data_IF_243226947433
#
_entry.id   IF_243226947433
#
_cell.length_a   1.000
_cell.length_b   1.000
_cell.length_c   1.000
_cell.angle_alpha   90.00
_cell.angle_beta   90.00
_cell.angle_gamma   90.00
#
_symmetry.space_group_name_H-M   'P 1'
#
loop_
_entity.id
_entity.type
_entity.pdbx_description
1 polymer ?
#
# COMPACT_ATOMS: atom_id res chain seq x y z
N UNK A 1 -2.23 23.76 9.97
CA UNK A 1 -2.00 22.33 10.85
C UNK A 1 -3.33 22.01 11.54
N UNK A 2 -3.76 20.49 10.66
CA UNK A 2 -4.99 20.17 11.43
C UNK A 2 -5.42 18.74 10.59
N UNK A 3 -3.64 18.18 10.11
CA UNK A 3 -4.09 16.82 9.21
C UNK A 3 -4.44 15.69 10.38
N UNK A 4 -4.21 16.09 11.42
CA UNK A 4 -4.08 14.64 12.85
C UNK A 4 -5.42 14.45 13.75
N UNK A 5 -6.55 15.67 13.60
CA UNK A 5 -7.66 15.56 14.71
C UNK A 5 -8.66 14.33 14.26
N UNK A 6 -8.49 13.50 13.47
CA UNK A 6 -9.55 12.68 13.49
C UNK A 6 -9.17 11.69 13.86
N UNK A 7 -7.54 11.16 14.00
CA UNK A 7 -7.04 10.18 14.49
C UNK A 7 -6.94 10.55 15.95
N UNK A 8 -7.21 10.23 17.35
CA UNK A 8 -6.90 9.88 18.19
C UNK A 8 -5.04 9.10 18.33
N UNK A 9 -4.10 9.39 17.44
CA UNK A 9 -3.42 8.54 16.98
C UNK A 9 -2.49 8.68 17.97
N UNK A 10 -2.32 7.68 18.99
CA UNK A 10 -1.19 7.40 20.27
C UNK A 10 0.43 7.28 19.47
N UNK A 11 0.43 8.29 19.12
CA UNK A 11 1.65 8.36 18.69
C UNK A 11 3.14 7.73 19.58
N UNK A 12 3.62 6.63 19.16
CA UNK A 12 4.71 6.20 19.63
C UNK A 12 5.66 6.47 18.95
N UNK A 13 6.60 7.27 19.58
CA UNK A 13 7.78 7.46 19.67
C UNK A 13 8.69 6.28 19.31
N UNK A 14 9.38 5.84 18.36
CA UNK A 14 10.10 4.78 18.16
C UNK A 14 11.55 5.61 18.47
N UNK A 15 12.67 4.60 18.90
CA UNK A 15 14.11 5.37 19.35
C UNK A 15 14.59 5.07 17.67
N UNK A 16 15.65 6.81 17.73
CA UNK A 16 16.44 7.33 16.27
C UNK A 16 17.17 6.12 15.56
N UNK A 17 17.94 4.87 16.95
CA UNK A 17 17.95 3.60 16.85
C UNK A 17 17.74 2.80 15.59
N UNK A 18 16.41 2.59 15.82
CA UNK A 18 15.35 1.75 14.76
C UNK A 18 15.59 2.02 13.47
N UNK A 19 16.16 3.50 13.30
CA UNK A 19 16.13 3.80 11.72
C UNK A 19 17.96 3.96 11.40
N UNK A 20 18.47 3.55 12.03
CA UNK A 20 20.06 3.65 11.78
C UNK A 20 20.24 2.41 10.69
N UNK A 21 21.18 2.51 9.64
CA UNK A 21 21.04 1.85 8.14
C UNK A 21 21.46 0.81 8.62
N UNK A 22 22.93 0.75 9.14
CA UNK A 22 23.39 -0.61 9.59
C UNK A 22 22.97 -1.47 10.65
N UNK A 23 22.19 -0.78 11.18
CA UNK A 23 21.10 -2.06 12.01
C UNK A 23 19.71 -2.28 11.10
N UNK A 24 19.09 -1.12 10.53
CA UNK A 24 17.84 -1.71 9.39
C UNK A 24 18.56 -3.23 8.34
N UNK A 25 20.18 -2.79 8.33
CA UNK A 25 20.29 -3.94 6.83
C UNK A 25 20.92 -5.22 7.71
N UNK A 26 21.10 -5.35 9.34
CA UNK A 26 21.38 -6.26 9.51
C UNK A 26 19.76 -7.38 10.34
N UNK A 27 18.65 -6.46 10.27
CA UNK A 27 17.35 -6.52 10.51
C UNK A 27 16.56 -7.03 9.05
N UNK A 28 17.12 -6.64 8.37
CA UNK A 28 16.53 -7.18 6.99
C UNK A 28 17.11 -8.26 6.73
N UNK A 29 18.60 -8.59 6.54
CA UNK A 29 19.27 -9.48 6.29
C UNK A 29 18.75 -10.78 7.32
N UNK A 30 18.48 -10.87 8.49
CA UNK A 30 18.41 -11.97 9.24
C UNK A 30 16.48 -12.18 9.42
N UNK A 31 15.64 -11.15 9.00
CA UNK A 31 14.23 -11.42 8.57
C UNK A 31 13.92 -12.17 7.27
N UNK A 32 15.01 -12.22 6.15
CA UNK A 32 14.83 -12.65 4.84
C UNK A 32 15.88 -13.57 4.86
N UNK A 33 15.95 -14.21 5.52
CA UNK A 33 17.69 -15.01 5.58
C UNK A 33 18.65 -14.76 4.56
N UNK A 34 18.61 -13.57 3.91
CA UNK A 34 19.59 -13.13 2.83
C UNK A 34 20.97 -12.35 3.52
N UNK A 35 22.27 -12.74 2.28
CA UNK A 35 23.55 -12.27 2.69
C UNK A 35 23.35 -10.61 2.61
N UNK A 36 23.03 -10.82 1.21
CA UNK A 36 22.83 -8.98 0.84
C UNK A 36 22.09 -8.51 0.50
N UNK A 37 21.67 -7.27 1.03
CA UNK A 37 20.60 -5.98 0.56
C UNK A 37 20.05 -6.55 -0.83
N UNK A 38 21.41 -6.19 -2.09
CA UNK A 38 21.29 -6.03 -3.26
C UNK A 38 19.91 -7.12 -3.96
N UNK A 39 19.65 -8.60 -3.42
CA UNK A 39 18.67 -9.33 -3.33
C UNK A 39 17.76 -9.14 -3.35
N UNK A 40 17.23 -8.17 -2.29
CA UNK A 40 15.61 -7.61 -1.87
C UNK A 40 15.04 -6.35 -3.51
N UNK A 41 16.64 -5.83 -4.07
CA UNK A 41 16.18 -4.76 -5.13
C UNK A 41 17.37 -3.43 -4.52
N UNK A 42 17.70 -2.54 -5.49
CA UNK A 42 17.98 -1.59 -5.41
C UNK A 42 17.50 -0.21 -4.31
N UNK A 43 17.78 -0.68 -2.88
CA UNK A 43 17.15 0.25 -2.39
C UNK A 43 17.92 1.10 -2.03
N UNK A 44 17.66 2.38 -2.03
CA UNK A 44 18.50 3.55 -1.24
C UNK A 44 18.40 3.47 0.53
N UNK A 45 19.60 4.54 1.08
CA UNK A 45 19.82 4.21 2.47
C UNK A 45 18.78 4.80 3.55
N UNK A 46 18.00 5.74 3.15
CA UNK A 46 16.78 6.02 3.56
C UNK A 46 15.35 4.57 3.58
N UNK A 47 15.60 4.28 2.42
CA UNK A 47 14.49 3.29 2.02
C UNK A 47 14.85 1.75 3.41
N UNK A 48 16.11 1.52 3.23
CA UNK A 48 16.45 0.55 3.96
C UNK A 48 15.91 0.73 5.25
N UNK A 49 16.74 1.90 5.91
CA UNK A 49 16.22 2.28 6.91
C UNK A 49 14.89 2.02 7.43
N UNK A 50 13.62 2.58 6.60
CA UNK A 50 12.45 2.30 7.09
C UNK A 50 12.21 1.03 7.03
N UNK A 51 12.53 0.10 6.08
CA UNK A 51 12.14 -1.45 5.76
C UNK A 51 12.68 -2.19 7.45
N UNK A 52 13.64 -1.87 7.79
CA UNK A 52 14.57 -2.51 8.70
C UNK A 52 13.92 -2.03 9.85
N UNK A 53 13.38 -0.81 10.03
CA UNK A 53 12.45 -0.45 11.51
C UNK A 53 10.80 -0.71 11.42
N UNK A 54 10.25 -1.14 10.38
CA UNK A 54 8.77 -1.93 10.32
C UNK A 54 8.97 -3.11 10.83
N UNK A 55 10.30 -4.13 9.75
CA UNK A 55 10.41 -5.33 10.60
C UNK A 55 10.80 -5.80 11.53
N UNK A 56 11.71 -4.76 12.18
CA UNK A 56 11.75 -4.96 13.90
C UNK A 56 10.75 -5.10 14.29
N UNK A 57 9.84 -3.67 14.01
CA UNK A 57 8.39 -3.59 14.89
C UNK A 57 7.64 -4.44 14.93
N UNK A 58 7.23 -5.04 13.43
CA UNK A 58 6.59 -6.46 13.00
C UNK A 58 6.55 -7.70 14.16
N UNK A 59 8.25 -7.69 14.18
CA UNK A 59 9.01 -8.63 14.81
C UNK A 59 8.88 -9.14 16.33
N UNK A 60 8.67 -7.50 16.95
CA UNK A 60 8.15 -7.33 18.23
C UNK A 60 7.04 -7.81 18.33
N UNK A 61 6.04 -7.07 17.40
CA UNK A 61 4.66 -7.65 17.67
C UNK A 61 4.35 -9.15 17.41
N UNK A 62 4.86 -9.64 16.31
CA UNK A 62 4.34 -10.73 15.99
C UNK A 62 4.96 -12.00 16.67
N UNK A 63 5.69 -12.29 17.61
CA UNK A 63 6.55 -13.17 17.91
C UNK A 63 6.32 -14.50 17.31
N UNK A 64 4.91 -14.93 16.57
CA UNK A 64 4.91 -16.53 16.35
C UNK A 64 4.13 -16.36 14.92
N UNK A 65 4.34 -15.40 13.95
CA UNK A 65 3.60 -15.31 12.85
C UNK A 65 4.51 -16.35 12.04
N UNK A 66 4.21 -17.18 11.57
CA UNK A 66 5.39 -17.77 10.89
C UNK A 66 5.16 -17.85 8.82
N UNK A 67 4.71 -16.32 8.66
CA UNK A 67 3.98 -15.84 6.97
C UNK A 67 5.18 -15.00 7.21
N UNK A 68 6.55 -14.94 6.48
CA UNK A 68 7.46 -13.99 5.73
C UNK A 68 6.53 -12.75 5.09
N UNK A 69 6.37 -11.72 5.04
CA UNK A 69 6.27 -10.80 4.13
C UNK A 69 6.95 -11.16 2.78
N UNK A 70 6.45 -10.90 1.64
CA UNK A 70 7.14 -10.94 0.21
C UNK A 70 8.78 -9.71 0.33
N UNK A 71 9.48 -9.60 -0.37
CA UNK A 71 10.15 -8.81 -0.41
C UNK A 71 9.70 -7.06 -0.81
N UNK A 72 9.81 -6.10 -0.52
CA UNK A 72 9.27 -5.05 -0.49
C UNK A 72 9.61 -4.65 -1.84
N UNK A 73 9.03 -3.66 -2.30
CA UNK A 73 8.84 -3.65 -3.89
C UNK A 73 8.50 -2.09 -4.10
N UNK A 74 9.66 -1.62 -4.77
CA UNK A 74 9.72 -0.10 -5.11
C UNK A 74 8.11 0.54 -5.96
N UNK A 75 7.67 1.62 -5.11
CA UNK A 75 6.64 1.68 -6.29
C UNK A 75 6.71 3.17 -6.70
N UNK A 76 7.06 3.07 -7.88
CA UNK A 76 6.90 4.58 -8.35
C UNK A 76 5.71 5.15 -8.46
N UNK A 77 5.61 6.64 -8.09
CA UNK A 77 4.47 7.26 -8.38
C UNK A 77 4.23 7.45 -9.67
N UNK A 78 5.03 7.79 -10.83
CA UNK A 78 4.88 8.24 -12.68
C UNK A 78 3.64 7.52 -12.65
N UNK A 79 3.78 5.78 -12.31
CA UNK A 79 2.59 4.74 -12.84
C UNK A 79 1.09 5.49 -12.55
N UNK A 80 1.31 6.31 -11.31
CA UNK A 80 0.02 6.57 -11.06
C UNK A 80 -0.60 8.15 -11.07
N UNK A 81 -2.18 8.28 -11.33
CA UNK A 81 -2.52 9.56 -10.90
C UNK A 81 -2.44 10.25 -9.72
N UNK A 82 -1.64 11.30 -9.81
CA UNK A 82 -2.07 12.26 -8.33
C UNK A 82 -3.05 12.90 -8.57
N UNK A 83 -3.99 12.59 -7.52
CA UNK A 83 -5.22 13.32 -6.98
C UNK A 83 -5.10 13.56 -5.85
N UNK A 84 -5.31 14.95 -5.28
CA UNK A 84 -5.35 15.42 -3.90
C UNK A 84 -6.19 15.13 -3.10
N UNK A 85 -6.00 15.76 -1.78
CA UNK A 85 -6.86 15.08 -0.82
C UNK A 85 -8.33 15.77 -0.95
N UNK A 86 -8.09 17.12 -1.76
CA UNK A 86 -9.65 17.78 -1.73
C UNK A 86 -10.04 16.98 -2.60
N UNK A 87 -9.84 16.99 -4.07
CA UNK A 87 -10.05 16.48 -5.31
C UNK A 87 -10.54 15.15 -4.96
N UNK A 88 -10.11 14.11 -3.87
CA UNK A 88 -10.61 12.73 -3.68
C UNK A 88 -11.56 12.73 -3.00
N UNK A 89 -11.58 13.83 -1.83
CA UNK A 89 -13.10 14.17 -1.13
C UNK A 89 -14.35 14.32 -1.72
N UNK A 90 -13.46 15.56 -2.47
CA UNK A 90 -14.84 16.27 -3.43
C UNK A 90 -15.32 15.31 -4.72
N UNK A 91 -15.31 14.22 -4.90
CA UNK A 91 -15.16 13.13 -5.73
C UNK A 91 -15.96 12.11 -5.34
N UNK A 92 -16.03 11.98 -3.75
CA UNK A 92 -16.24 10.73 -3.01
C UNK A 92 -15.91 9.61 -3.10
N UNK A 93 -14.76 9.21 -3.87
CA UNK A 93 -14.47 8.37 -4.12
C UNK A 93 -14.42 6.74 -3.42
N UNK A 94 -14.33 6.94 -1.55
CA UNK A 94 -14.58 5.93 -0.68
C UNK A 94 -15.57 6.35 0.56
N UNK A 95 -15.79 7.32 0.29
CA UNK A 95 -16.53 7.99 1.18
C UNK A 95 -17.72 9.27 0.72
N UNK A 96 -18.15 10.11 1.29
CA UNK A 96 -19.32 10.88 1.03
C UNK A 96 -18.47 12.16 1.47
N UNK A 97 -18.75 13.67 1.96
CA UNK A 97 -18.53 14.42 2.23
C UNK A 97 -18.55 14.53 3.78
N UNK A 98 -19.89 13.73 3.83
CA UNK A 98 -19.81 13.72 5.66
C UNK A 98 -19.60 12.49 5.91
N UNK A 99 -18.46 11.82 5.52
CA UNK A 99 -17.44 10.57 5.91
C UNK A 99 -18.22 9.03 5.88
N UNK A 100 -19.12 9.11 4.86
CA UNK A 100 -20.52 7.94 4.72
C UNK A 100 -19.77 6.88 3.72
N UNK A 101 -20.00 5.95 4.06
CA UNK A 101 -19.54 4.83 3.10
C UNK A 101 -20.45 4.93 1.88
N UNK A 102 -21.75 4.54 2.44
CA UNK A 102 -22.79 4.92 1.35
C UNK A 102 -23.24 5.86 0.25
N UNK A 103 -23.43 5.64 -0.55
CA UNK A 103 -23.50 6.79 -1.58
C UNK A 103 -22.43 7.31 -2.10
N UNK A 104 -20.98 6.70 -1.80
CA UNK A 104 -19.45 7.27 -2.11
C UNK A 104 -19.35 6.08 -3.64
N UNK A 105 -18.49 6.47 -4.86
CA UNK A 105 -18.02 5.73 -5.86
C UNK A 105 -18.61 4.32 -5.93
N UNK A 106 -17.12 4.37 -4.82
CA UNK A 106 -16.76 2.67 -4.41
C UNK A 106 -18.21 2.13 -3.88
N UNK A 107 -18.89 2.49 -3.17
CA UNK A 107 -19.98 1.79 -2.60
C UNK A 107 -21.14 1.65 -4.05
N UNK A 108 -21.12 2.39 -5.13
CA UNK A 108 -21.91 1.87 -6.34
C UNK A 108 -21.10 0.91 -6.64
N UNK A 109 -19.83 0.96 -7.39
CA UNK A 109 -19.71 0.25 -8.55
C UNK A 109 -18.71 -1.48 -7.65
N UNK A 110 -18.91 -1.66 -6.10
CA UNK A 110 -18.35 -2.57 -5.22
C UNK A 110 -19.52 -3.73 -5.83
N UNK A 111 -19.74 -4.80 -6.50
CA UNK A 111 -19.62 -5.63 -6.59
C UNK A 111 -19.19 -7.28 -6.36
N UNK A 112 -18.31 -6.88 -5.42
CA UNK A 112 -17.06 -7.82 -6.03
C UNK A 112 -17.88 -9.04 -4.75
N UNK A 113 -17.09 -10.18 -4.99
CA UNK A 113 -17.86 -11.69 -4.10
C UNK A 113 -17.32 -11.89 -2.97
N UNK A 114 -15.83 -11.47 -2.89
CA UNK A 114 -15.17 -11.46 -1.87
C UNK A 114 -14.60 -10.29 -1.54
N UNK A 115 -14.04 -10.67 0.02
CA UNK A 115 -13.25 -9.31 0.66
C UNK A 115 -12.42 -8.79 0.61
N UNK A 116 -11.37 -9.82 -0.29
CA UNK A 116 -10.17 -9.52 -1.02
C UNK A 116 -10.27 -9.04 -2.65
N UNK A 117 -11.29 -9.46 -3.01
CA UNK A 117 -12.03 -8.57 -4.09
C UNK A 117 -11.97 -6.84 -4.21
N UNK A 118 -12.64 -6.54 -3.01
CA UNK A 118 -13.54 -5.47 -2.51
C UNK A 118 -11.75 -4.48 -2.54
N UNK A 119 -11.12 -5.11 -1.31
CA UNK A 119 -9.75 -4.54 -0.81
C UNK A 119 -8.95 -3.78 -2.12
N UNK A 120 -9.31 -4.84 -3.38
CA UNK A 120 -8.35 -4.78 -4.15
C UNK A 120 -8.88 -3.34 -5.20
N UNK A 121 -10.33 -3.60 -5.06
CA UNK A 121 -10.79 -2.15 -5.74
C UNK A 121 -10.76 -1.06 -5.69
N UNK A 122 -11.04 -1.50 -3.97
CA UNK A 122 -10.71 -0.01 -3.27
C UNK A 122 -9.42 0.98 -3.35
N UNK A 123 -8.26 -0.09 -3.10
CA UNK A 123 -6.57 0.23 -4.09
C UNK A 123 -6.54 0.65 -5.33
N UNK A 124 -7.46 -0.05 -6.70
CA UNK A 124 -7.38 0.45 -7.83
C UNK A 124 -8.02 1.85 -7.51
N UNK A 125 -9.31 2.28 -7.47
CA UNK A 125 -9.84 3.43 -7.04
C UNK A 125 -8.82 4.86 -6.37
N UNK A 126 -8.09 4.08 -5.10
CA UNK A 126 -7.31 5.26 -4.61
C UNK A 126 -6.00 5.53 -4.81
N UNK A 127 -5.40 4.57 -6.33
CA UNK A 127 -4.63 4.97 -6.98
C UNK A 127 -4.56 4.40 -8.25
N UNK A 128 -5.36 5.19 -8.84
CA UNK A 128 -5.80 5.50 -10.26
C UNK A 128 -4.30 5.26 -11.03
N UNK A 129 -4.32 4.51 -12.20
CA UNK A 129 -3.20 4.17 -13.16
C UNK A 129 -2.83 5.43 -13.95
N UNK A 130 -1.67 6.09 -14.16
CA UNK A 130 -1.07 6.71 -15.34
C UNK A 130 -0.56 6.55 -16.35
N UNK A 131 -0.04 5.00 -16.86
CA UNK A 131 0.81 4.15 -17.76
C UNK A 131 -0.41 3.81 -18.51
N UNK A 132 -0.12 3.84 -19.72
CA UNK A 132 -1.24 3.14 -20.97
C UNK A 132 -1.33 1.87 -20.80
N UNK A 133 0.08 1.21 -20.75
CA UNK A 133 0.25 -0.16 -20.99
C UNK A 133 -0.44 -1.18 -19.88
N UNK A 134 -0.31 -0.71 -18.50
CA UNK A 134 -1.07 -1.06 -17.72
C UNK A 134 -2.23 -0.97 -17.30
N UNK A 135 -3.05 0.26 -17.70
CA UNK A 135 -4.50 0.28 -18.16
C UNK A 135 -4.80 -0.84 -18.99
N UNK A 136 -4.00 -0.52 -20.41
CA UNK A 136 -5.08 -1.73 -21.21
C UNK A 136 -4.45 -3.10 -20.72
N UNK A 137 -3.96 -3.64 -20.03
CA UNK A 137 -3.28 -4.77 -19.79
C UNK A 137 -4.39 -5.06 -18.79
N UNK A 138 -5.27 -4.22 -18.31
CA UNK A 138 -6.71 -4.38 -17.05
C UNK A 138 -7.64 -4.81 -18.31
N UNK A 139 -7.80 -3.59 -19.42
CA UNK A 139 -9.15 -3.73 -20.38
C UNK A 139 -8.81 -5.20 -20.77
N UNK A 140 -7.78 -5.64 -21.78
CA UNK A 140 -7.55 -7.22 -22.08
C UNK A 140 -8.40 -8.04 -21.14
N UNK A 141 -8.07 -7.76 -19.47
CA UNK A 141 -8.43 -8.93 -18.77
C UNK A 141 -10.52 -9.12 -18.64
N UNK A 142 -10.65 -7.62 -19.05
CA UNK A 142 -11.94 -7.35 -18.62
C UNK A 142 -12.75 -7.42 -20.00
N UNK A 143 -12.42 -7.67 -21.06
CA UNK A 143 -12.25 -7.98 -22.60
C UNK A 143 -12.80 -9.18 -22.32
N UNK A 144 -11.42 -10.04 -22.14
CA UNK A 144 -11.78 -11.23 -22.14
C UNK A 144 -13.37 -12.02 -21.45
N UNK A 145 -13.19 -11.46 -19.98
CA UNK A 145 -14.33 -12.05 -19.72
C UNK A 145 -15.52 -11.50 -20.10
N UNK A 146 -16.04 -10.16 -20.19
CA UNK A 146 -17.06 -9.95 -21.14
C UNK A 146 -17.54 -10.75 -22.19
N UNK A 147 -16.56 -10.81 -23.21
CA UNK A 147 -16.96 -11.61 -24.30
C UNK A 147 -17.31 -13.00 -24.27
N UNK A 148 -16.49 -13.51 -22.75
CA UNK A 148 -16.86 -15.31 -22.67
C UNK A 148 -18.30 -15.11 -21.76
N UNK A 149 -18.96 -14.34 -21.24
CA UNK A 149 -20.22 -14.08 -20.35
C UNK A 149 -21.02 -13.20 -21.45
N UNK A 150 -21.07 -13.12 -22.35
CA UNK A 150 -21.94 -12.59 -23.48
C UNK A 150 -22.54 -13.37 -24.66
#
# INVERSE_FOLDING_TARGET
>A
MALFDNYKQKIVYQVESYFSFNKAQRVIQNYYEIITIDSIGSLNSTQVSAVGAILEYLSIMQKHSKSKLPFPQIVSYENFMLIDASARKNLELTSTLSGNFKCSLLSVIDATVTNQGGRLLHKFLSTPLAEANLINSRLQITDFFTKIYS
#
